data_IF_603572494285
#
_entry.id   IF_603572494285
#
_cell.length_a   1.000
_cell.length_b   1.000
_cell.length_c   1.000
_cell.angle_alpha   90.00
_cell.angle_beta   90.00
_cell.angle_gamma   90.00
#
_symmetry.space_group_name_H-M   'P 1'
#
loop_
_entity.id
_entity.type
_entity.pdbx_description
1 polymer ?
#
# COMPACT_ATOMS: atom_id res chain seq x y z
N UNK A 1 -17.03 -18.34 39.69
CA UNK A 1 -17.76 -18.59 38.53
C UNK A 1 -18.22 -17.33 37.44
N UNK A 2 -17.22 -17.49 36.96
CA UNK A 2 -17.10 -16.05 36.07
C UNK A 2 -15.81 -16.04 34.64
N UNK A 3 -16.07 -17.63 34.15
CA UNK A 3 -15.30 -17.85 32.90
C UNK A 3 -16.10 -18.48 31.61
N UNK A 4 -17.27 -18.51 31.61
CA UNK A 4 -18.20 -19.07 30.48
C UNK A 4 -19.15 -18.32 29.40
N UNK A 5 -18.52 -16.71 29.67
CA UNK A 5 -19.55 -16.01 29.22
C UNK A 5 -18.61 -15.71 27.66
N UNK A 6 -17.47 -15.69 27.62
CA UNK A 6 -16.68 -15.56 26.52
C UNK A 6 -16.36 -16.24 24.76
N UNK A 7 -17.42 -17.26 24.76
CA UNK A 7 -16.81 -18.05 23.47
C UNK A 7 -18.40 -17.77 22.86
N UNK A 8 -19.59 -16.80 23.17
CA UNK A 8 -21.00 -16.83 22.39
C UNK A 8 -21.36 -15.36 21.94
N UNK A 9 -20.17 -14.52 22.50
CA UNK A 9 -20.74 -13.20 22.55
C UNK A 9 -19.57 -13.07 20.94
N UNK A 10 -18.54 -13.85 20.69
CA UNK A 10 -17.48 -13.67 19.53
C UNK A 10 -18.23 -14.14 18.32
N UNK A 11 -19.12 -14.86 18.50
CA UNK A 11 -19.93 -15.63 17.35
C UNK A 11 -20.84 -14.61 16.87
N UNK A 12 -21.74 -14.20 17.88
CA UNK A 12 -23.16 -13.53 17.18
C UNK A 12 -22.24 -11.98 16.48
N UNK A 13 -21.09 -11.42 17.23
CA UNK A 13 -20.64 -10.51 16.26
C UNK A 13 -20.38 -10.24 15.19
N UNK A 14 -19.86 -11.50 15.06
CA UNK A 14 -19.32 -12.19 13.42
C UNK A 14 -20.26 -12.65 12.74
N UNK A 15 -21.40 -12.67 13.49
CA UNK A 15 -22.86 -13.25 12.11
C UNK A 15 -23.72 -11.64 11.94
N UNK A 16 -23.25 -10.91 13.27
CA UNK A 16 -23.88 -9.65 12.55
C UNK A 16 -23.12 -8.92 11.81
N UNK A 17 -22.40 -8.97 11.79
CA UNK A 17 -21.04 -7.95 10.91
C UNK A 17 -20.64 -8.67 9.64
N UNK A 18 -21.73 -9.75 9.36
CA UNK A 18 -20.83 -10.28 8.24
C UNK A 18 -22.17 -10.38 7.52
N UNK A 19 -22.59 -9.73 6.26
CA UNK A 19 -23.90 -9.21 5.76
C UNK A 19 -24.10 -9.99 4.83
N UNK A 20 -23.10 -11.16 4.64
CA UNK A 20 -23.57 -12.07 3.10
C UNK A 20 -23.38 -11.08 1.85
N UNK A 21 -24.27 -11.44 0.97
CA UNK A 21 -24.36 -10.48 -0.46
C UNK A 21 -25.29 -9.31 -0.20
N UNK A 22 -25.93 -8.79 1.09
CA UNK A 22 -26.30 -7.75 1.17
C UNK A 22 -25.57 -6.86 1.82
N UNK A 23 -23.95 -6.57 1.82
CA UNK A 23 -22.83 -5.92 2.32
C UNK A 23 -23.44 -4.63 1.23
N UNK A 24 -23.22 -4.79 0.02
CA UNK A 24 -23.57 -3.53 -1.15
C UNK A 24 -24.37 -2.70 -0.46
N UNK A 25 -25.68 -3.08 0.28
CA UNK A 25 -27.17 -2.85 0.37
C UNK A 25 -26.62 -1.96 1.93
N UNK A 26 -25.92 -2.02 2.35
CA UNK A 26 -25.77 -1.70 3.74
C UNK A 26 -24.50 -0.13 3.41
N UNK A 27 -23.54 -0.39 2.49
CA UNK A 27 -22.91 0.18 2.20
C UNK A 27 -23.14 1.29 0.98
N UNK A 28 -23.70 1.47 0.15
CA UNK A 28 -24.20 2.20 -0.95
C UNK A 28 -25.65 2.06 -1.08
N UNK A 29 -26.06 1.51 -0.37
CA UNK A 29 -27.80 1.79 -0.41
C UNK A 29 -28.38 0.44 -1.36
N UNK A 30 -29.31 0.95 -1.65
CA UNK A 30 -30.26 0.23 -2.71
C UNK A 30 -30.14 0.50 -4.17
N UNK A 31 -29.88 -0.84 -4.67
CA UNK A 31 -29.67 -0.26 -6.79
C UNK A 31 -30.63 -0.12 -6.91
N UNK A 32 -30.44 1.02 -8.46
CA UNK A 32 -31.18 1.69 -8.80
C UNK A 32 -31.80 3.14 -8.31
N UNK A 33 -31.78 3.08 -7.11
CA UNK A 33 -31.93 4.34 -5.93
C UNK A 33 -30.91 5.47 -5.76
N UNK A 34 -29.94 4.52 -4.61
CA UNK A 34 -28.69 4.89 -4.76
C UNK A 34 -27.53 4.36 -5.19
N UNK A 35 -27.23 3.86 -6.14
CA UNK A 35 -26.12 3.50 -7.22
C UNK A 35 -26.93 2.95 -8.24
N UNK A 36 -25.83 2.36 -8.87
CA UNK A 36 -26.35 1.42 -10.57
C UNK A 36 -24.84 1.01 -11.27
N UNK A 37 -24.63 -0.13 -11.29
CA UNK A 37 -23.60 -0.37 -12.25
C UNK A 37 -23.43 0.41 -13.11
N UNK A 38 -22.19 0.29 -13.62
CA UNK A 38 -21.76 1.20 -15.03
C UNK A 38 -22.12 -0.21 -16.50
N UNK A 39 -22.06 -1.49 -16.22
CA UNK A 39 -22.09 -2.03 -16.66
C UNK A 39 -22.46 -3.87 -16.49
N UNK A 40 -21.85 -4.51 -16.13
CA UNK A 40 -22.18 -6.02 -15.71
C UNK A 40 -21.66 -5.81 -13.95
N UNK A 41 -22.95 -6.05 -13.21
CA UNK A 41 -22.76 -6.37 -11.83
C UNK A 41 -21.39 -7.40 -10.98
N UNK A 42 -21.08 -6.58 -10.35
CA UNK A 42 -19.78 -7.23 -9.61
C UNK A 42 -18.89 -7.01 -10.59
N UNK A 43 -18.34 -6.67 -11.95
CA UNK A 43 -16.86 -6.77 -12.86
C UNK A 43 -17.12 -5.35 -13.22
N UNK A 44 -17.91 -4.34 -12.80
CA UNK A 44 -18.22 -3.07 -13.71
C UNK A 44 -18.20 -1.93 -12.01
N UNK A 45 -17.34 -0.62 -12.24
CA UNK A 45 -17.94 0.46 -11.05
C UNK A 45 -19.18 0.26 -11.01
N UNK A 46 -19.13 1.05 -9.56
CA UNK A 46 -20.83 1.89 -9.33
C UNK A 46 -21.14 3.53 -9.77
N UNK A 47 -21.84 3.86 -10.52
CA UNK A 47 -22.32 5.11 -10.75
C UNK A 47 -23.24 5.17 -9.20
N UNK A 48 -22.83 6.08 -8.56
CA UNK A 48 -23.56 6.86 -7.34
C UNK A 48 -24.44 7.72 -7.98
N UNK A 49 -25.71 7.52 -7.06
CA UNK A 49 -26.97 8.92 -7.26
C UNK A 49 -26.67 10.11 -6.54
N UNK A 50 -26.33 10.89 -7.22
CA UNK A 50 -26.72 12.11 -7.28
C UNK A 50 -27.22 12.13 -5.46
N UNK A 51 -27.26 12.85 -4.44
CA UNK A 51 -28.04 12.66 -3.05
C UNK A 51 -28.89 13.85 -3.10
N UNK A 52 -29.37 15.06 -3.76
CA UNK A 52 -30.55 15.66 -4.22
C UNK A 52 -31.65 14.83 -5.24
N UNK A 53 -31.06 14.20 -6.30
CA UNK A 53 -32.00 13.09 -7.02
C UNK A 53 -32.68 11.57 -5.97
N UNK A 54 -31.75 11.48 -5.10
CA UNK A 54 -32.63 10.58 -4.00
C UNK A 54 -34.14 10.34 -3.84
N UNK A 55 -34.74 10.03 -3.78
CA UNK A 55 -36.71 10.03 -3.29
C UNK A 55 -36.55 10.50 -2.35
N UNK A 56 -37.31 11.54 -1.50
CA UNK A 56 -37.06 11.59 -0.16
C UNK A 56 -37.68 10.49 0.89
N UNK A 57 -38.15 9.32 0.56
CA UNK A 57 -37.74 8.05 1.77
C UNK A 57 -37.30 7.35 1.60
N UNK A 58 -35.89 7.11 0.95
CA UNK A 58 -34.89 6.69 1.06
C UNK A 58 -33.45 7.42 1.26
N UNK A 59 -33.63 8.67 0.85
CA UNK A 59 -32.73 9.74 1.62
C UNK A 59 -32.17 9.83 2.73
N UNK A 60 -31.26 9.83 3.19
CA UNK A 60 -30.37 10.14 4.74
C UNK A 60 -30.45 10.77 5.05
N UNK A 61 -29.84 11.41 6.08
CA UNK A 61 -30.25 12.71 7.08
C UNK A 61 -29.39 13.50 6.45
N UNK A 62 -28.61 13.70 4.99
CA UNK A 62 -27.89 15.11 4.52
C UNK A 62 -26.82 14.72 4.65
N UNK A 63 -26.13 13.73 4.56
CA UNK A 63 -24.26 13.31 3.99
C UNK A 63 -24.27 13.02 3.19
N UNK A 64 -23.14 13.36 2.41
CA UNK A 64 -22.75 12.99 1.17
C UNK A 64 -22.07 11.72 0.93
N UNK A 65 -21.72 11.20 2.44
CA UNK A 65 -21.29 9.90 2.75
C UNK A 65 -22.75 8.59 3.30
N UNK A 66 -22.78 7.69 2.25
CA UNK A 66 -23.48 6.70 2.77
C UNK A 66 -23.10 6.30 4.16
N UNK A 67 -23.29 6.10 5.09
CA UNK A 67 -23.14 5.55 6.68
C UNK A 67 -22.50 3.79 6.25
N UNK A 68 -20.91 4.48 6.43
CA UNK A 68 -19.97 2.69 6.89
C UNK A 68 -20.53 1.72 7.79
N UNK A 69 -21.62 0.79 7.15
CA UNK A 69 -22.19 -0.17 7.94
C UNK A 69 -21.09 -1.33 6.63
N UNK A 70 -19.73 -1.59 7.45
CA UNK A 70 -19.08 -2.84 6.86
C UNK A 70 -17.36 -2.37 7.23
N UNK A 71 -17.27 -3.38 8.10
CA UNK A 71 -15.71 -3.66 7.68
C UNK A 71 -15.14 -4.28 6.58
N UNK A 72 -14.12 -3.88 6.04
CA UNK A 72 -13.30 -4.70 5.07
C UNK A 72 -12.81 -5.94 5.15
N UNK A 73 -12.93 -6.56 6.44
CA UNK A 73 -12.45 -7.98 7.08
C UNK A 73 -13.65 -8.68 6.35
N UNK A 74 -14.82 -8.32 6.17
CA UNK A 74 -16.03 -8.84 5.84
C UNK A 74 -16.68 -9.23 4.59
N UNK A 75 -15.89 -8.71 3.78
CA UNK A 75 -16.27 -8.09 2.36
C UNK A 75 -15.71 -9.14 1.56
N UNK A 76 -16.30 -10.16 0.83
CA UNK A 76 -15.11 -11.15 0.30
C UNK A 76 -15.03 -10.60 -1.61
N UNK A 77 -15.41 -9.25 -1.49
CA UNK A 77 -15.34 -8.68 -2.66
C UNK A 77 -14.83 -7.48 -2.76
N UNK A 78 -13.33 -6.80 -3.19
CA UNK A 78 -12.88 -5.68 -2.72
C UNK A 78 -13.00 -4.82 -4.38
N UNK A 79 -13.28 -5.35 -5.56
CA UNK A 79 -13.45 -4.47 -6.26
C UNK A 79 -14.87 -3.72 -6.64
N UNK A 80 -15.81 -4.37 -6.53
CA UNK A 80 -17.04 -3.39 -6.18
C UNK A 80 -16.71 -2.55 -4.77
N UNK A 81 -16.02 -2.84 -4.40
CA UNK A 81 -15.65 -2.09 -2.60
C UNK A 81 -15.18 -0.75 -2.88
N UNK A 82 -14.16 -1.12 -3.59
CA UNK A 82 -13.15 0.14 -3.81
C UNK A 82 -13.90 0.52 -5.50
N UNK A 83 -14.69 0.31 -5.98
CA UNK A 83 -15.14 0.87 -7.38
C UNK A 83 -14.32 0.96 -8.14
N UNK A 84 -13.67 -0.29 -8.42
CA UNK A 84 -12.25 -0.45 -9.36
C UNK A 84 -12.93 -0.39 -10.91
N UNK A 85 -12.24 0.21 -12.16
CA UNK A 85 -12.72 0.14 -13.28
C UNK A 85 -12.01 -1.23 -13.71
N UNK A 86 -12.48 -1.71 -15.06
CA UNK A 86 -11.90 -2.78 -15.15
C UNK A 86 -10.93 -2.84 -16.17
N UNK A 87 -10.57 -1.88 -16.34
CA UNK A 87 -9.06 -1.88 -16.52
C UNK A 87 -8.15 -1.67 -15.66
N UNK A 88 -8.60 -0.89 -14.33
CA UNK A 88 -7.77 -1.72 -13.10
C UNK A 88 -7.68 -3.37 -12.67
N UNK A 89 -9.31 -4.27 -12.82
CA UNK A 89 -9.33 -4.84 -12.55
C UNK A 89 -8.71 -6.48 -13.40
N UNK A 90 -8.77 -5.55 -14.95
CA UNK A 90 -7.71 -6.54 -15.39
C UNK A 90 -6.57 -6.93 -14.85
N UNK A 91 -5.68 -5.96 -13.80
CA UNK A 91 -4.49 -6.01 -13.61
C UNK A 91 -4.45 -7.19 -12.55
N UNK A 92 -5.40 -7.30 -11.62
CA UNK A 92 -5.58 -8.75 -10.67
C UNK A 92 -5.26 -9.78 -11.27
N UNK A 93 -6.02 -10.50 -12.27
CA UNK A 93 -5.85 -11.65 -12.61
C UNK A 93 -4.42 -11.68 -12.99
N UNK A 94 -3.35 -10.53 -13.65
CA UNK A 94 -2.82 -10.63 -14.04
C UNK A 94 -0.98 -11.03 -13.03
N UNK A 95 -1.48 -10.03 -12.09
CA UNK A 95 -0.89 -10.08 -10.70
C UNK A 95 -1.03 -11.50 -9.84
N UNK A 96 -2.07 -11.89 -10.22
CA UNK A 96 -1.93 -13.25 -9.45
C UNK A 96 -1.60 -14.26 -10.12
N UNK A 97 -1.62 -14.30 -11.72
CA UNK A 97 -0.40 -15.24 -12.30
C UNK A 97 0.96 -14.92 -12.17
N UNK A 98 1.74 -14.05 -11.73
CA UNK A 98 2.84 -13.68 -11.59
C UNK A 98 3.07 -13.53 -10.03
N UNK A 99 2.66 -14.42 -9.21
CA UNK A 99 3.57 -14.04 -8.21
C UNK A 99 2.76 -12.68 -7.03
N UNK A 100 1.50 -12.01 -7.70
CA UNK A 100 1.27 -11.08 -6.55
C UNK A 100 2.50 -9.69 -6.63
N UNK A 101 1.95 -8.81 -5.94
CA UNK A 101 2.73 -7.49 -5.90
C UNK A 101 3.91 -7.72 -4.95
N UNK A 102 4.61 -9.03 -4.50
CA UNK A 102 5.94 -9.46 -4.24
C UNK A 102 6.76 -10.38 -4.60
N UNK A 103 6.22 -11.14 -5.40
CA UNK A 103 6.88 -11.85 -5.90
C UNK A 103 7.74 -12.20 -7.69
N UNK A 104 7.31 -10.76 -8.27
CA UNK A 104 7.63 -10.63 -9.18
C UNK A 104 8.85 -9.64 -8.94
N UNK A 105 10.22 -9.70 -9.85
CA UNK A 105 11.86 -9.45 -9.72
C UNK A 105 11.24 -8.35 -11.12
N UNK A 106 10.66 -8.36 -12.30
CA UNK A 106 10.29 -7.87 -13.05
C UNK A 106 9.59 -6.78 -13.23
N UNK A 107 8.48 -6.49 -12.13
CA UNK A 107 7.51 -5.67 -12.46
C UNK A 107 7.31 -4.17 -11.10
N UNK A 108 8.28 -4.59 -10.58
CA UNK A 108 8.50 -3.55 -8.79
C UNK A 108 9.67 -3.34 -9.27
N UNK A 109 10.56 -1.94 -9.09
CA UNK A 109 12.21 -1.57 -8.56
C UNK A 109 11.53 -2.05 -7.24
N UNK A 110 12.10 -2.82 -6.80
CA UNK A 110 12.37 -3.08 -5.19
C UNK A 110 13.74 -2.48 -4.92
N UNK A 111 14.08 -1.79 -3.66
CA UNK A 111 14.80 -1.60 -2.81
C UNK A 111 15.74 -2.85 -2.60
N UNK A 112 17.25 -2.72 -3.19
CA UNK A 112 17.83 -4.39 -2.40
C UNK A 112 17.72 -4.46 -1.01
N UNK A 113 18.01 -2.92 -0.12
CA UNK A 113 18.07 -3.41 1.07
C UNK A 113 16.89 -2.14 1.81
N UNK A 114 16.15 -2.57 3.30
CA UNK A 114 15.51 -1.81 3.51
C UNK A 114 15.82 -0.51 4.77
N UNK A 115 15.33 0.39 5.04
CA UNK A 115 15.56 1.24 6.05
C UNK A 115 14.75 0.16 7.16
N UNK A 116 14.51 -0.64 8.11
CA UNK A 116 13.48 -1.33 8.74
C UNK A 116 14.33 -2.03 9.89
N UNK A 117 13.70 -1.74 11.44
CA UNK A 117 14.16 -2.98 12.22
C UNK A 117 14.19 -4.07 12.58
N UNK A 118 13.49 -4.91 11.19
CA UNK A 118 13.11 -5.82 11.03
C UNK A 118 14.85 -6.97 10.07
N UNK A 119 15.13 -5.86 9.82
CA UNK A 119 16.36 -5.89 8.64
C UNK A 119 17.65 -5.09 8.50
N UNK A 120 18.17 -4.47 9.78
CA UNK A 120 19.21 -3.83 10.35
C UNK A 120 19.12 -4.33 11.91
N UNK A 121 20.17 -4.18 12.28
CA UNK A 121 20.54 -3.73 14.01
C UNK A 121 20.19 -2.64 14.40
N UNK A 122 19.77 -2.83 15.51
CA UNK A 122 19.54 -1.26 16.43
C UNK A 122 20.82 0.10 16.12
N UNK A 123 22.08 -0.67 16.31
CA UNK A 123 22.88 0.76 15.78
C UNK A 123 23.25 0.62 14.76
N UNK A 124 22.28 -0.02 13.25
CA UNK A 124 22.78 0.27 12.41
C UNK A 124 21.27 1.08 12.15
N UNK A 125 20.15 1.12 12.54
CA UNK A 125 19.33 1.82 12.71
C UNK A 125 19.02 3.02 13.08
N UNK A 126 19.77 3.32 14.04
CA UNK A 126 20.12 4.41 14.81
C UNK A 126 21.40 5.63 14.24
N UNK A 127 22.11 4.72 13.74
CA UNK A 127 23.62 5.09 12.99
C UNK A 127 22.73 5.66 11.73
N UNK A 128 21.96 4.80 10.61
CA UNK A 128 21.59 5.55 9.44
C UNK A 128 20.21 6.80 9.92
N UNK A 129 19.63 6.65 10.56
CA UNK A 129 18.89 7.86 11.35
C UNK A 129 19.42 9.09 11.61
N UNK A 130 20.32 8.88 12.69
CA UNK A 130 21.32 10.46 12.86
C UNK A 130 21.86 10.99 11.23
N UNK A 131 22.91 10.19 10.14
CA UNK A 131 22.74 10.28 8.98
C UNK A 131 21.55 10.93 8.39
N UNK A 132 20.45 10.62 8.02
CA UNK A 132 19.17 11.21 7.94
C UNK A 132 19.09 12.61 8.37
N UNK A 133 18.70 12.04 9.44
CA UNK A 133 18.60 14.13 10.28
C UNK A 133 19.24 14.81 10.38
N UNK A 134 20.39 14.59 9.96
CA UNK A 134 21.69 15.84 9.53
C UNK A 134 21.68 16.33 8.19
N UNK A 135 21.02 14.82 7.16
CA UNK A 135 21.97 15.59 5.64
C UNK A 135 20.08 15.78 5.09
N UNK A 136 19.42 15.08 5.50
CA UNK A 136 18.27 15.13 4.76
C UNK A 136 17.56 16.64 4.18
N UNK A 137 17.54 17.48 5.21
CA UNK A 137 17.08 18.56 4.84
C UNK A 137 17.86 19.35 3.50
N UNK A 138 19.21 19.39 3.53
CA UNK A 138 19.73 19.95 2.57
C UNK A 138 19.69 19.13 1.05
N UNK A 139 19.75 18.08 1.09
CA UNK A 139 19.09 17.07 0.04
C UNK A 139 17.63 17.23 -0.51
N UNK A 140 16.79 17.55 0.76
CA UNK A 140 15.42 17.73 0.44
C UNK A 140 15.46 19.18 -0.44
N UNK A 141 16.01 19.94 0.25
CA UNK A 141 16.21 21.68 -0.65
C UNK A 141 16.76 21.17 -2.07
N UNK A 142 17.90 20.77 -2.33
CA UNK A 142 18.43 20.27 -4.17
C UNK A 142 17.44 19.80 -4.36
N UNK A 143 16.55 18.83 -4.19
CA UNK A 143 15.36 18.11 -4.99
C UNK A 143 14.34 18.89 -5.30
N UNK A 144 13.88 19.77 -4.33
CA UNK A 144 13.12 20.84 -4.46
C UNK A 144 13.25 21.99 -5.67
N UNK A 145 14.28 22.33 -5.84
CA UNK A 145 15.02 23.60 -6.10
C UNK A 145 14.79 22.65 -7.86
N UNK A 146 15.43 21.73 -7.70
CA UNK A 146 15.58 21.25 -9.13
C UNK A 146 13.87 20.55 -9.68
N UNK A 147 12.90 20.04 -9.00
CA UNK A 147 11.77 19.94 -9.13
C UNK A 147 11.22 21.39 -9.76
N UNK A 148 11.21 22.35 -8.87
CA UNK A 148 10.83 23.72 -9.52
C UNK A 148 11.34 24.01 -10.60
N UNK A 149 12.61 24.05 -10.89
CA UNK A 149 13.36 24.58 -12.66
C UNK A 149 12.43 23.67 -13.59
N UNK A 150 12.64 22.40 -13.18
CA UNK A 150 12.02 21.46 -14.24
C UNK A 150 9.89 22.07 -14.59
N UNK A 151 9.48 21.75 -13.43
CA UNK A 151 8.04 22.61 -13.33
C UNK A 151 7.19 23.73 -14.42
N UNK A 152 8.55 24.73 -13.77
CA UNK A 152 8.52 26.63 -13.96
C UNK A 152 9.05 26.51 -15.77
N UNK A 153 9.82 25.35 -16.18
CA UNK A 153 10.02 25.36 -17.72
C UNK A 153 11.41 25.71 -17.89
N UNK A 154 12.46 26.01 -16.76
CA UNK A 154 13.43 26.77 -16.65
C UNK A 154 14.77 26.19 -17.04
N UNK A 155 14.60 24.68 -17.58
CA UNK A 155 15.66 24.15 -17.83
C UNK A 155 15.30 23.84 -19.73
N UNK A 156 16.63 24.63 -19.78
CA UNK A 156 16.69 24.34 -21.23
C UNK A 156 17.52 22.92 -22.10
N UNK A 157 18.43 22.45 -21.45
CA UNK A 157 19.32 21.64 -21.74
C UNK A 157 18.76 20.36 -20.36
N UNK A 158 17.63 19.23 -20.14
CA UNK A 158 17.57 18.48 -19.11
C UNK A 158 18.48 17.36 -18.98
N UNK A 159 19.54 17.20 -19.76
CA UNK A 159 20.84 16.30 -19.28
C UNK A 159 21.89 16.94 -18.59
N UNK A 160 22.21 18.16 -18.90
CA UNK A 160 23.39 19.23 -18.12
C UNK A 160 22.98 19.16 -16.54
N UNK A 161 21.76 19.94 -16.79
CA UNK A 161 20.80 19.87 -15.86
C UNK A 161 20.72 18.93 -14.64
N UNK A 162 20.75 17.65 -15.11
CA UNK A 162 20.32 16.08 -14.17
C UNK A 162 21.93 16.16 -13.68
N UNK A 163 23.49 16.27 -14.20
CA UNK A 163 24.73 15.78 -13.94
C UNK A 163 24.54 17.22 -12.50
N UNK A 164 24.22 18.14 -13.05
CA UNK A 164 24.51 19.04 -11.91
C UNK A 164 23.56 18.99 -10.70
N UNK A 165 22.26 18.18 -11.39
CA UNK A 165 21.50 18.14 -9.81
C UNK A 165 21.85 16.85 -9.29
N UNK A 166 22.83 15.82 -9.62
CA UNK A 166 23.38 14.77 -9.08
C UNK A 166 24.49 15.46 -8.38
N UNK A 167 25.58 16.31 -8.84
CA UNK A 167 26.77 16.05 -8.24
C UNK A 167 26.20 17.34 -6.63
N UNK A 168 25.23 18.07 -7.01
CA UNK A 168 24.58 18.89 -5.82
C UNK A 168 24.19 17.98 -4.53
N UNK A 169 23.41 16.46 -4.97
CA UNK A 169 22.89 15.80 -4.11
C UNK A 169 24.31 15.54 -3.39
N UNK A 170 25.20 14.98 -4.28
CA UNK A 170 26.48 14.37 -3.63
C UNK A 170 27.14 15.47 -2.43
N UNK A 171 27.08 16.57 -3.11
CA UNK A 171 27.90 17.68 -2.49
C UNK A 171 27.04 18.24 -1.20
N UNK A 172 25.37 17.98 -0.94
CA UNK A 172 24.91 18.26 -0.11
C UNK A 172 24.62 16.59 1.13
N UNK A 173 24.99 15.26 0.68
CA UNK A 173 25.41 14.35 2.09
C UNK A 173 24.87 13.50 1.67
N UNK A 174 24.59 13.10 -0.13
CA UNK A 174 23.89 11.97 -0.38
C UNK A 174 25.30 10.68 -0.72
N UNK A 175 26.82 10.99 -0.38
CA UNK A 175 27.43 10.10 -0.26
C UNK A 175 27.76 9.33 1.16
N UNK A 176 27.09 10.03 2.06
CA UNK A 176 27.49 9.76 3.79
C UNK A 176 26.06 8.20 3.21
N UNK A 177 25.14 8.64 2.76
CA UNK A 177 23.71 7.62 2.43
C UNK A 177 24.11 6.16 1.33
N UNK A 178 25.03 6.80 0.64
CA UNK A 178 25.70 5.79 -0.44
C UNK A 178 26.58 4.96 0.63
N UNK A 179 27.58 5.27 1.42
CA UNK A 179 28.67 4.95 2.35
C UNK A 179 27.87 4.01 2.81
N UNK A 180 26.94 4.60 3.70
CA UNK A 180 25.98 3.44 4.57
C UNK A 180 25.49 2.50 4.09
N UNK A 181 24.83 2.55 2.78
CA UNK A 181 23.70 1.50 2.10
C UNK A 181 24.83 0.81 1.55
N UNK A 182 25.99 0.92 1.15
CA UNK A 182 27.21 0.31 0.57
C UNK A 182 27.79 -0.59 1.37
N UNK A 183 27.64 -0.64 2.91
CA UNK A 183 28.67 -1.35 3.72
C UNK A 183 27.39 -2.81 3.60
N UNK A 184 28.51 -3.85 3.31
CA UNK A 184 28.58 -5.06 2.93
C UNK A 184 27.21 -6.04 4.45
N UNK A 185 27.99 -5.04 5.64
CA UNK A 185 27.11 -5.24 6.60
C UNK A 185 25.78 -5.12 6.88
N UNK A 186 25.47 -4.55 6.03
CA UNK A 186 23.75 -3.97 5.67
C UNK A 186 23.57 -4.83 4.93
N UNK A 187 22.77 -5.81 5.28
CA UNK A 187 22.21 -7.00 4.18
C UNK A 187 21.43 -6.69 3.65
N UNK A 188 21.08 -7.39 2.38
CA UNK A 188 19.95 -7.40 1.62
C UNK A 188 18.94 -8.35 2.27
N UNK A 189 17.67 -7.70 1.34
CA UNK A 189 16.49 -9.11 1.56
C UNK A 189 16.93 -10.10 1.02
N UNK A 190 17.31 -10.48 0.35
CA UNK A 190 17.64 -11.47 -0.28
C UNK A 190 18.53 -12.19 0.40
N UNK A 191 19.06 -11.53 1.52
CA UNK A 191 19.91 -12.45 2.40
C UNK A 191 18.92 -12.74 3.43
N UNK A 192 18.34 -12.22 3.84
CA UNK A 192 17.24 -12.66 5.44
C UNK A 192 16.39 -13.96 5.00
N UNK A 193 15.52 -13.34 3.60
CA UNK A 193 14.99 -14.44 2.74
C UNK A 193 15.67 -15.80 2.70
N UNK A 194 16.77 -15.93 1.84
CA UNK A 194 17.78 -17.44 2.07
C UNK A 194 18.19 -18.11 3.34
N UNK A 195 18.71 -16.79 4.28
CA UNK A 195 18.65 -17.49 5.65
C UNK A 195 17.68 -18.55 6.47
N UNK A 196 16.42 -17.69 6.14
CA UNK A 196 15.14 -18.59 7.13
C UNK A 196 14.86 -19.95 6.09
N UNK A 197 15.51 -19.84 4.93
CA UNK A 197 15.24 -21.20 3.55
C UNK A 197 16.25 -22.37 4.44
N UNK A 198 17.92 -21.95 4.66
CA UNK A 198 18.55 -22.80 5.16
C UNK A 198 18.36 -22.97 6.84
N UNK A 199 18.02 -22.58 7.66
CA UNK A 199 17.47 -23.28 8.17
C UNK A 199 16.72 -24.27 9.18
N UNK A 200 15.55 -23.98 7.82
CA UNK A 200 14.37 -24.93 7.62
C UNK A 200 14.88 -26.28 6.70
N UNK A 201 16.08 -26.36 5.75
CA UNK A 201 16.48 -27.42 5.47
C UNK A 201 17.49 -28.00 6.32
N UNK A 202 18.01 -27.76 7.36
CA UNK A 202 19.34 -28.18 8.16
C UNK A 202 18.18 -28.78 9.35
N UNK A 203 17.36 -28.35 9.97
CA UNK A 203 15.97 -29.29 10.59
C UNK A 203 15.28 -30.60 9.58
N UNK A 204 15.06 -30.30 8.68
CA UNK A 204 14.71 -31.63 7.71
C UNK A 204 15.55 -32.78 7.77
N UNK A 205 16.85 -32.45 7.22
CA UNK A 205 18.15 -33.22 7.48
C UNK A 205 18.84 -34.45 8.59
N UNK A 206 18.14 -33.75 10.30
CA UNK A 206 18.44 -34.23 11.27
C UNK A 206 17.57 -35.13 12.03
N UNK A 207 16.27 -35.78 10.32
CA UNK A 207 15.80 -36.17 10.92
C UNK A 207 15.02 -37.52 10.49
N UNK A 208 16.60 -38.14 10.09
CA UNK A 208 16.73 -39.19 9.31
C UNK A 208 17.90 -40.37 10.04
#
# INVERSE_FOLDING_TARGET
MLFLIYPYLRKSLIEYSYFGENWMRYKFGIENIHYKWYGEPFKSPIIVTDPEKIPAKYAGTGTNVFGQFGNIIFIKDLAPYFSYDAFLMQWVPYWEDHGGYFNDELLWIRPDKFYNEATMTAEQYDRYKEIYDETNPQITAVRNDFTKKINEGQVADLHAEWVLYIEQLYANGLDQWVEFWNDDNVKTYLYYKNLRLFLYRDTKRGAL
#
